data_IF_537959764901
#
_entry.id   IF_537959764901
#
_cell.length_a   1.000
_cell.length_b   1.000
_cell.length_c   1.000
_cell.angle_alpha   90.00
_cell.angle_beta   90.00
_cell.angle_gamma   90.00
#
_symmetry.space_group_name_H-M   'P 1'
#
loop_
_entity.id
_entity.type
_entity.pdbx_description
1 polymer ?
#
# COMPACT_ATOMS: atom_id res chain seq x y z
N UNK A 1 13.88 7.64 5.37
CA UNK A 1 12.19 7.95 4.87
C UNK A 1 11.80 7.89 5.53
N UNK A 2 11.72 7.58 7.16
CA UNK A 2 10.09 7.58 7.31
C UNK A 2 10.16 9.14 8.37
N UNK A 3 10.73 10.07 8.00
CA UNK A 3 11.27 11.78 9.01
C UNK A 3 10.34 12.64 7.46
N UNK A 4 9.27 11.76 7.03
CA UNK A 4 8.76 12.94 5.95
C UNK A 4 7.21 12.73 5.83
N UNK A 5 6.54 13.70 5.54
CA UNK A 5 5.21 13.99 5.88
C UNK A 5 4.06 13.16 4.76
N UNK A 6 4.96 12.53 3.75
CA UNK A 6 4.18 11.48 3.08
C UNK A 6 5.15 9.97 3.16
N UNK A 7 3.90 9.03 2.58
CA UNK A 7 4.36 7.94 2.39
C UNK A 7 3.71 7.04 1.22
N UNK A 8 3.58 7.66 0.45
CA UNK A 8 2.86 6.87 -0.91
C UNK A 8 3.77 5.17 -1.11
N UNK A 9 4.97 5.44 -1.63
CA UNK A 9 5.83 4.81 -1.99
C UNK A 9 7.68 5.17 -1.20
N UNK A 10 8.39 4.06 -1.08
CA UNK A 10 9.60 4.19 -0.68
C UNK A 10 10.45 2.83 -1.22
N UNK A 11 11.81 3.40 -1.35
CA UNK A 11 12.09 2.03 -2.47
C UNK A 11 13.64 1.88 -1.33
N UNK A 12 14.18 0.68 -1.29
CA UNK A 12 15.86 0.59 -1.25
C UNK A 12 16.51 0.02 -2.38
N UNK A 13 17.96 0.40 -2.00
CA UNK A 13 18.81 -0.40 -3.02
C UNK A 13 19.49 -1.34 -2.18
N UNK A 14 19.96 -2.49 -1.92
CA UNK A 14 20.62 -3.35 -1.16
C UNK A 14 20.78 -4.90 -1.72
N UNK A 15 21.98 -5.15 -1.35
CA UNK A 15 22.16 -6.78 -1.32
C UNK A 15 21.92 -7.78 0.12
N UNK A 16 21.62 -7.13 1.14
CA UNK A 16 21.37 -7.13 2.41
C UNK A 16 19.87 -7.53 2.93
N UNK A 17 19.79 -9.21 2.59
CA UNK A 17 18.44 -9.57 3.01
C UNK A 17 17.88 -9.10 3.98
N UNK A 18 18.68 -9.16 5.61
CA UNK A 18 18.60 -8.42 6.55
C UNK A 18 17.74 -6.91 6.54
N UNK A 19 18.67 -5.93 5.48
CA UNK A 19 17.95 -4.85 5.42
C UNK A 19 16.82 -4.39 4.77
N UNK A 20 16.70 -5.54 3.84
CA UNK A 20 15.52 -4.94 2.52
C UNK A 20 14.43 -5.87 3.46
N UNK A 21 14.05 -6.64 4.48
CA UNK A 21 13.35 -7.30 4.84
C UNK A 21 12.80 -6.53 6.70
N UNK A 22 14.30 -5.56 6.99
CA UNK A 22 13.83 -4.42 8.10
C UNK A 22 13.01 -2.80 7.61
N UNK A 23 13.72 -2.65 6.19
CA UNK A 23 13.19 -2.05 5.49
C UNK A 23 11.90 -2.25 5.20
N UNK A 24 11.22 -3.30 4.62
CA UNK A 24 9.98 -3.46 4.41
C UNK A 24 8.65 -4.00 5.35
N UNK A 25 9.66 -4.42 6.96
CA UNK A 25 8.58 -3.75 7.85
C UNK A 25 9.09 -2.63 8.88
N UNK A 26 9.50 -1.52 8.66
CA UNK A 26 9.47 0.00 9.28
C UNK A 26 9.26 0.78 8.25
N UNK A 27 9.43 0.67 7.12
CA UNK A 27 9.13 1.75 6.14
C UNK A 27 7.74 2.50 6.47
N UNK A 28 7.46 3.60 6.61
CA UNK A 28 6.34 4.06 7.05
C UNK A 28 5.51 4.55 5.49
N UNK A 29 5.53 3.57 4.31
CA UNK A 29 4.38 3.94 3.34
C UNK A 29 3.52 3.10 2.51
N UNK A 30 2.61 3.60 2.49
CA UNK A 30 2.05 2.04 1.56
C UNK A 30 2.42 0.81 1.09
N UNK A 31 3.39 1.58 0.41
CA UNK A 31 3.86 0.89 -1.16
C UNK A 31 5.75 0.85 -1.00
N UNK A 32 6.24 -0.45 -0.58
CA UNK A 32 7.36 -0.45 -0.39
C UNK A 32 8.58 -1.29 -1.74
N UNK A 33 9.42 -1.10 -2.20
CA UNK A 33 9.96 -1.93 -2.90
C UNK A 33 11.51 -1.82 -3.24
N UNK A 34 11.64 -2.82 -3.35
CA UNK A 34 13.18 -3.97 -2.82
C UNK A 34 14.07 -3.69 -4.05
N UNK A 35 15.29 -3.16 -4.65
CA UNK A 35 15.95 -3.34 -5.72
C UNK A 35 15.03 -2.91 -7.22
N UNK A 36 13.64 -1.95 -7.17
CA UNK A 36 13.30 -1.95 -8.30
C UNK A 36 12.51 -0.31 -8.18
N UNK A 37 12.17 0.12 -9.24
CA UNK A 37 12.36 2.20 -9.06
C UNK A 37 10.66 1.80 -8.18
N UNK A 38 10.32 3.54 -7.77
CA UNK A 38 9.30 3.36 -7.03
C UNK A 38 8.06 3.77 -7.78
N UNK A 39 8.42 3.64 -9.61
CA UNK A 39 6.85 4.17 -10.13
C UNK A 39 6.64 3.01 -10.70
N UNK A 40 5.37 2.94 -11.49
CA UNK A 40 4.97 1.68 -12.44
C UNK A 40 4.66 0.26 -11.32
N UNK A 41 3.41 1.06 -10.29
CA UNK A 41 2.95 -0.08 -9.43
C UNK A 41 1.72 -0.71 -10.48
N UNK A 42 1.66 -2.35 -10.95
CA UNK A 42 0.74 -3.09 -10.99
C UNK A 42 -0.71 -3.23 -10.55
N UNK A 43 -1.71 -2.96 -11.77
CA UNK A 43 -2.37 -2.58 -11.36
C UNK A 43 -3.58 -3.64 -10.57
N UNK A 44 -3.40 -5.23 -10.10
CA UNK A 44 -3.59 -5.98 -9.56
C UNK A 44 -3.29 -5.83 -7.85
N UNK A 45 -2.73 -5.14 -7.48
CA UNK A 45 -2.08 -4.40 -6.21
C UNK A 45 -2.57 -3.82 -5.42
N UNK A 46 -2.95 -4.08 -4.18
CA UNK A 46 -3.67 -2.51 -3.27
C UNK A 46 -2.54 -1.55 -3.65
N UNK A 47 -3.17 -0.61 -3.92
CA UNK A 47 -2.51 0.44 -4.28
C UNK A 47 -2.84 2.19 -3.18
N UNK A 48 -2.00 2.45 -2.60
CA UNK A 48 -2.12 3.77 -1.61
C UNK A 48 -1.09 3.53 -0.72
N UNK A 49 -1.19 4.87 0.03
CA UNK A 49 -0.32 5.42 0.96
C UNK A 49 -0.65 5.56 2.50
N UNK A 50 0.41 6.09 2.80
CA UNK A 50 0.52 6.26 4.36
C UNK A 50 0.50 7.46 4.75
N UNK A 51 0.28 7.92 6.02
CA UNK A 51 0.36 9.35 6.21
C UNK A 51 -0.29 10.42 5.60
N UNK A 52 0.09 11.70 4.74
CA UNK A 52 -0.40 12.52 4.08
C UNK A 52 -0.63 12.21 2.70
N UNK A 53 0.39 11.22 1.87
CA UNK A 53 0.12 10.98 0.45
C UNK A 53 -1.41 10.28 0.51
N UNK A 54 -1.84 9.71 1.04
CA UNK A 54 -3.43 9.02 0.57
C UNK A 54 -4.43 9.41 2.06
N UNK A 55 -5.53 8.86 1.79
CA UNK A 55 -6.94 8.86 2.68
C UNK A 55 -7.59 7.88 2.40
N UNK A 56 -7.94 7.14 3.48
CA UNK A 56 -8.51 5.89 3.66
C UNK A 56 -8.20 4.59 3.08
N UNK A 57 -8.98 3.54 2.19
CA UNK A 57 -8.62 2.17 2.00
C UNK A 57 -7.54 2.71 0.72
N UNK A 58 -6.93 1.12 0.59
CA UNK A 58 -6.12 1.24 -0.54
C UNK A 58 -6.93 0.73 -2.11
N UNK A 59 -6.92 1.01 -3.20
CA UNK A 59 -7.61 0.89 -3.96
C UNK A 59 -6.48 -0.45 -5.04
N UNK A 60 -7.24 -0.72 -6.30
CA UNK A 60 -6.52 -1.18 -7.00
C UNK A 60 -6.52 -2.84 -6.79
N UNK A 61 -7.17 -3.82 -7.38
CA UNK A 61 -6.78 -5.33 -7.03
C UNK A 61 -8.27 -5.52 -6.21
N UNK A 62 -8.01 -6.38 -5.01
CA UNK A 62 -9.37 -7.04 -4.51
C UNK A 62 -9.52 -5.78 -3.41
N UNK A 63 -8.96 -4.72 -3.22
CA UNK A 63 -9.01 -3.70 -2.66
C UNK A 63 -9.65 -2.64 -3.18
N UNK A 64 -10.05 -2.88 -4.69
CA UNK A 64 -11.18 -1.60 -5.02
C UNK A 64 -12.55 -2.40 -5.15
N UNK A 65 -12.58 -3.94 -4.39
CA UNK A 65 -14.41 -3.74 -4.39
C UNK A 65 -14.45 -3.04 -2.72
N UNK A 66 -13.75 -3.26 -1.82
CA UNK A 66 -13.80 -2.27 -0.66
C UNK A 66 -14.00 -1.32 -1.14
N UNK A 67 -12.91 -0.50 -1.72
CA UNK A 67 -12.70 1.03 -2.05
C UNK A 67 -14.32 1.67 -2.92
N UNK A 68 -14.64 0.87 -3.99
CA UNK A 68 -15.60 1.20 -5.10
C UNK A 68 -17.25 0.98 -4.47
N UNK A 69 -17.29 -0.07 -3.18
CA UNK A 69 -18.53 -0.55 -2.82
C UNK A 69 -18.78 -0.29 -1.20
N UNK A 70 -20.06 -0.34 -0.99
CA UNK A 70 -20.67 -0.14 0.34
C UNK A 70 -20.96 -1.84 0.27
N UNK A 71 -21.19 -1.82 1.62
CA UNK A 71 -21.64 -3.08 2.59
C UNK A 71 -22.98 -2.25 3.08
N UNK A 72 -23.83 -3.64 2.27
CA UNK A 72 -25.37 -3.70 2.41
C UNK A 72 -26.21 -4.87 3.18
N UNK A 73 -26.57 -4.80 4.25
CA UNK A 73 -27.58 -6.01 4.90
C UNK A 73 -28.23 -6.12 4.73
N UNK A 74 -29.16 -6.97 4.56
CA UNK A 74 -30.74 -7.04 3.93
C UNK A 74 -31.40 -8.77 4.62
N UNK A 75 -31.95 -8.65 4.97
CA UNK A 75 -33.25 -9.63 6.00
C UNK A 75 -34.34 -10.45 4.79
N UNK A 76 -34.91 -11.00 4.67
CA UNK A 76 -36.14 -11.36 4.16
C UNK A 76 -36.57 -12.72 4.64
N UNK A 77 -38.51 -12.68 5.04
CA UNK A 77 -38.58 -14.04 4.91
C UNK A 77 -39.66 -14.37 4.89
N UNK A 78 -40.02 -15.15 4.09
CA UNK A 78 -41.10 -15.46 3.40
C UNK A 78 -41.33 -17.20 3.27
#
# INVERSE_FOLDING_TARGET
>A
ANGVEFGLSAGIVTQSLKHARDFQRNAKAGMTMVNLATAGVDYHVPFGGSKKSSYGAREQGFAAVEFYTQIKTSYSAG
#
